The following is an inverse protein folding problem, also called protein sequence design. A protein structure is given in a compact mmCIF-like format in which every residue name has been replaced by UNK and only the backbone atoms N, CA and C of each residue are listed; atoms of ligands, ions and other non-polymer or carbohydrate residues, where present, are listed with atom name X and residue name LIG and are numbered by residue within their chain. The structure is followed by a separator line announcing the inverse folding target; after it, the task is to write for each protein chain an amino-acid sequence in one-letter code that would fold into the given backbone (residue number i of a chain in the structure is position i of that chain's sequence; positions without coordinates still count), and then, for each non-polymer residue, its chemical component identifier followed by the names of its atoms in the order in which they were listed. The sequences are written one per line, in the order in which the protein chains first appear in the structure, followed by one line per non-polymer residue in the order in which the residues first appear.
data_IF_818061223361
#
_entry.id   IF_818061223361
#
_cell.length_a   1.000
_cell.length_b   1.000
_cell.length_c   1.000
_cell.angle_alpha   90.00
_cell.angle_beta   90.00
_cell.angle_gamma   90.00
#
_symmetry.space_group_name_H-M   'P 1'
#
loop_
_entity.id
_entity.type
_entity.pdbx_description
1 polymer ?
#
# COMPACT_ATOMS: atom_id res chain seq x y z
N UNK A 1 66.44 0.88 -58.82
CA UNK A 1 64.89 0.44 -58.57
C UNK A 1 64.80 -0.74 -57.39
N UNK A 2 65.71 -1.68 -57.57
CA UNK A 2 65.76 -3.00 -56.60
C UNK A 2 66.29 -2.52 -55.25
N UNK A 3 66.84 -1.56 -55.02
CA UNK A 3 67.66 -0.99 -53.60
C UNK A 3 66.84 -0.29 -52.62
N UNK A 4 65.85 0.59 -53.80
CA UNK A 4 64.60 1.41 -53.22
C UNK A 4 63.53 0.55 -52.69
N UNK A 5 63.39 -0.65 -53.10
CA UNK A 5 62.38 -1.56 -52.95
C UNK A 5 62.56 -2.19 -51.89
N UNK A 6 63.80 -2.51 -51.61
CA UNK A 6 64.41 -3.29 -50.03
C UNK A 6 64.46 -3.06 -48.85
N UNK A 7 64.73 -1.39 -49.14
CA UNK A 7 64.57 -0.49 -48.07
C UNK A 7 63.23 -0.56 -47.48
N UNK A 8 62.32 -0.03 -48.45
CA UNK A 8 60.66 0.15 -48.28
C UNK A 8 60.27 -0.92 -47.71
N UNK A 9 60.74 -2.43 -47.96
CA UNK A 9 60.14 -3.46 -47.13
C UNK A 9 60.73 -3.28 -45.42
N UNK A 10 62.08 -3.05 -45.28
CA UNK A 10 62.29 -2.85 -44.21
C UNK A 10 61.67 -1.96 -43.15
N UNK A 11 61.50 -0.48 -43.90
CA UNK A 11 60.45 0.43 -43.21
C UNK A 11 59.30 -0.42 -42.79
N UNK A 12 58.37 -0.92 -43.76
CA UNK A 12 57.46 -1.38 -43.79
C UNK A 12 57.67 -2.84 -42.35
N UNK A 13 58.77 -3.34 -42.21
CA UNK A 13 58.60 -4.38 -41.34
C UNK A 13 59.06 -3.43 -40.17
N UNK A 14 59.84 -2.58 -39.81
CA UNK A 14 60.39 -1.76 -38.58
C UNK A 14 58.50 -1.23 -38.52
N UNK A 15 58.02 -1.11 -39.22
CA UNK A 15 56.95 -0.02 -38.82
C UNK A 15 55.70 -1.07 -38.42
N UNK A 16 55.32 -2.34 -39.15
CA UNK A 16 54.85 -3.29 -38.38
C UNK A 16 55.16 -3.99 -36.69
N UNK A 17 56.50 -3.64 -36.74
CA UNK A 17 56.69 -4.84 -35.38
C UNK A 17 56.88 -3.62 -34.49
N UNK A 18 56.88 -2.09 -34.88
CA UNK A 18 56.41 -0.88 -33.48
C UNK A 18 54.58 -1.08 -33.80
N UNK A 19 54.19 -1.50 -34.36
CA UNK A 19 52.78 -1.60 -34.04
C UNK A 19 51.86 -2.52 -33.67
N UNK A 20 52.72 -4.17 -33.42
CA UNK A 20 52.63 -4.73 -32.50
C UNK A 20 53.23 -4.96 -31.46
N UNK A 21 54.25 -4.17 -31.16
CA UNK A 21 54.46 -3.52 -29.47
C UNK A 21 53.33 -2.68 -29.14
N UNK A 22 53.07 -1.28 -30.04
CA UNK A 22 51.62 -1.12 -29.79
C UNK A 22 50.54 -1.38 -29.29
N UNK A 23 50.19 -2.47 -29.86
CA UNK A 23 48.69 -3.44 -30.13
C UNK A 23 49.37 -4.51 -28.40
N UNK A 24 50.32 -4.30 -28.62
CA UNK A 24 50.74 -5.67 -26.89
C UNK A 24 50.40 -4.69 -25.70
N UNK A 25 51.27 -3.23 -25.87
CA UNK A 25 51.17 -2.08 -24.70
C UNK A 25 49.03 -2.13 -24.41
N UNK A 26 48.71 -1.98 -25.42
CA UNK A 26 47.27 -1.59 -25.30
C UNK A 26 46.27 -2.77 -24.74
N UNK A 27 47.08 -4.31 -24.88
CA UNK A 27 46.26 -5.43 -24.21
C UNK A 27 46.53 -5.53 -23.15
N UNK A 28 47.96 -5.53 -22.63
CA UNK A 28 48.40 -5.21 -21.24
C UNK A 28 47.56 -4.23 -20.62
N UNK A 29 47.12 -3.14 -21.11
CA UNK A 29 46.82 -2.31 -20.39
C UNK A 29 45.07 -2.68 -20.22
N UNK A 30 44.49 -2.97 -21.04
CA UNK A 30 43.17 -3.37 -21.14
C UNK A 30 43.09 -4.74 -20.22
N UNK A 31 44.19 -6.17 -20.48
CA UNK A 31 44.40 -7.18 -19.23
C UNK A 31 43.98 -6.11 -17.60
N UNK A 32 45.16 -5.05 -17.77
CA UNK A 32 44.66 -5.04 -15.95
C UNK A 32 44.06 -4.39 -15.88
N UNK A 33 43.04 -3.28 -16.24
CA UNK A 33 41.65 -2.81 -15.73
C UNK A 33 40.91 -3.73 -16.30
N UNK A 34 40.57 -4.85 -16.65
CA UNK A 34 39.63 -5.70 -16.52
C UNK A 34 40.04 -6.38 -15.08
N UNK A 35 41.70 -6.81 -14.80
CA UNK A 35 41.66 -7.12 -13.58
C UNK A 35 41.17 -6.25 -12.32
N UNK A 36 41.11 -5.20 -12.05
CA UNK A 36 41.17 -4.10 -11.18
C UNK A 36 39.70 -4.05 -10.94
N UNK A 37 38.64 -3.78 -12.61
CA UNK A 37 37.21 -4.16 -12.46
C UNK A 37 36.88 -5.25 -11.90
N UNK A 38 37.16 -6.48 -12.17
CA UNK A 38 36.73 -7.80 -11.54
C UNK A 38 37.21 -7.94 -9.97
N UNK A 39 38.51 -7.13 -9.88
CA UNK A 39 38.60 -7.11 -8.37
C UNK A 39 37.84 -6.18 -7.46
N UNK A 40 37.36 -5.12 -8.24
CA UNK A 40 36.31 -3.73 -7.42
C UNK A 40 35.17 -4.64 -7.05
N UNK A 41 34.75 -5.31 -8.25
CA UNK A 41 33.13 -5.89 -8.44
C UNK A 41 33.17 -7.21 -7.18
N UNK A 42 34.42 -7.96 -7.22
CA UNK A 42 34.17 -8.94 -6.04
C UNK A 42 34.26 -8.22 -4.43
N UNK A 43 35.17 -7.16 -4.03
CA UNK A 43 34.86 -6.33 -3.03
C UNK A 43 33.52 -5.98 -2.84
N UNK A 44 32.64 -5.36 -3.79
CA UNK A 44 31.46 -4.76 -4.09
C UNK A 44 30.27 -6.29 -3.91
N UNK A 45 30.78 -7.31 -4.29
CA UNK A 45 29.71 -8.35 -4.22
C UNK A 45 30.25 -8.72 -2.86
N UNK A 46 31.07 -8.95 -2.24
CA UNK A 46 31.32 -9.31 -0.56
C UNK A 46 30.72 -8.02 0.21
N UNK A 47 30.67 -6.82 0.28
CA UNK A 47 30.05 -5.67 1.05
C UNK A 47 28.43 -6.00 0.71
N UNK A 48 28.24 -6.22 -0.59
CA UNK A 48 26.48 -6.65 -0.63
C UNK A 48 25.94 -7.82 0.43
N UNK A 49 26.80 -8.94 0.23
CA UNK A 49 26.58 -10.03 1.09
C UNK A 49 27.18 -10.11 2.28
N UNK A 50 27.76 -9.01 3.08
CA UNK A 50 27.77 -8.23 4.71
C UNK A 50 26.54 -7.63 4.63
N UNK A 51 26.46 -6.79 4.14
CA UNK A 51 25.20 -5.67 4.36
C UNK A 51 24.05 -6.72 4.84
N UNK A 52 23.33 -7.65 3.36
CA UNK A 52 22.07 -8.39 3.82
C UNK A 52 22.51 -9.02 4.54
N UNK A 53 23.31 -9.99 5.13
CA UNK A 53 23.72 -10.67 6.27
C UNK A 53 23.18 -9.92 8.09
N UNK A 54 24.46 -8.43 7.91
CA UNK A 54 23.75 -7.70 8.98
C UNK A 54 22.31 -7.86 8.80
N UNK A 55 22.01 -6.89 8.03
CA UNK A 55 20.46 -6.77 8.21
C UNK A 55 19.62 -8.15 8.66
N UNK A 56 19.91 -9.18 8.25
CA UNK A 56 18.93 -10.35 8.61
C UNK A 56 20.02 -10.85 9.95
N UNK A 57 20.65 -10.21 10.65
CA UNK A 57 20.70 -10.50 12.30
C UNK A 57 19.77 -9.51 12.91
N UNK A 58 20.52 -8.14 12.39
CA UNK A 58 19.35 -7.63 12.71
C UNK A 58 17.67 -7.43 12.74
N UNK A 59 17.23 -8.17 12.11
CA UNK A 59 15.97 -8.49 11.99
C UNK A 59 15.57 -9.95 12.96
N UNK A 60 16.41 -10.90 12.65
CA UNK A 60 16.28 -11.75 14.16
C UNK A 60 16.35 -11.69 15.31
N UNK A 61 17.56 -10.67 15.68
CA UNK A 61 17.14 -10.21 16.97
C UNK A 61 15.75 -9.42 17.26
N UNK A 62 15.57 -8.50 16.47
CA UNK A 62 13.92 -7.77 16.58
C UNK A 62 12.86 -8.51 16.58
N UNK A 63 12.61 -9.83 15.63
CA UNK A 63 11.82 -10.84 15.97
C UNK A 63 11.82 -11.50 17.39
N UNK A 64 12.97 -12.07 17.78
CA UNK A 64 13.03 -12.69 19.02
C UNK A 64 12.62 -11.84 20.23
N UNK A 65 12.89 -10.16 20.34
CA UNK A 65 12.66 -9.57 20.98
C UNK A 65 11.10 -9.30 20.90
N UNK A 66 10.44 -8.71 19.70
CA UNK A 66 9.11 -9.35 19.61
C UNK A 66 7.81 -10.99 20.10
N UNK A 67 9.03 -11.30 19.58
CA UNK A 67 8.74 -12.88 20.39
C UNK A 67 8.36 -12.73 21.93
N UNK A 68 9.45 -12.46 22.67
CA UNK A 68 9.41 -12.49 24.01
C UNK A 68 8.39 -11.83 24.72
N UNK A 69 7.76 -10.66 24.10
CA UNK A 69 6.75 -9.53 24.43
C UNK A 69 5.70 -9.99 24.19
N UNK A 70 5.66 -10.85 23.19
CA UNK A 70 3.95 -11.48 22.90
C UNK A 70 3.87 -12.53 23.55
N UNK A 71 4.91 -13.31 23.90
CA UNK A 71 4.78 -14.21 25.18
C UNK A 71 4.67 -13.39 26.73
N UNK A 72 5.03 -12.89 27.10
CA UNK A 72 4.72 -11.92 28.17
C UNK A 72 3.23 -11.33 27.90
N UNK A 73 2.71 -10.60 26.95
CA UNK A 73 1.62 -10.21 26.62
C UNK A 73 0.51 -11.34 26.94
N UNK A 74 0.62 -12.58 26.20
CA UNK A 74 -0.21 -13.41 26.15
C UNK A 74 -0.11 -14.00 27.65
N UNK A 75 0.73 -14.43 28.63
CA UNK A 75 1.07 -14.60 29.80
C UNK A 75 -0.26 -13.27 30.59
N UNK A 76 -0.11 -12.13 30.52
CA UNK A 76 -0.82 -11.22 30.92
C UNK A 76 -2.19 -11.50 30.81
N UNK A 77 -2.49 -11.90 29.40
CA UNK A 77 -3.86 -12.23 29.24
C UNK A 77 -4.16 -12.93 29.47
N UNK A 78 -3.82 -14.00 29.83
CA UNK A 78 -4.23 -15.40 30.76
C UNK A 78 -4.53 -14.94 32.34
N UNK A 79 -3.41 -14.52 32.69
CA UNK A 79 -3.99 -13.85 33.86
C UNK A 79 -5.14 -13.31 34.37
N UNK A 80 -4.93 -12.00 33.19
CA UNK A 80 -6.68 -11.39 33.23
C UNK A 80 -8.12 -11.99 33.35
N UNK A 81 -7.54 -13.26 32.02
CA UNK A 81 -9.14 -14.16 31.84
C UNK A 81 -9.35 -14.94 32.99
N UNK A 82 -8.49 -15.10 33.70
CA UNK A 82 -8.58 -16.10 35.06
C UNK A 82 -8.99 -15.64 35.91
N UNK A 83 -8.62 -14.07 36.22
CA UNK A 83 -9.38 -13.20 36.99
C UNK A 83 -10.72 -12.79 36.57
N UNK A 84 -11.14 -12.59 35.38
CA UNK A 84 -12.79 -12.09 35.25
C UNK A 84 -13.49 -14.00 35.43
N UNK A 85 -12.96 -14.87 34.85
CA UNK A 85 -13.45 -15.68 35.42
C UNK A 85 -13.87 -15.82 36.92
N UNK A 86 -12.71 -15.72 37.65
CA UNK A 86 -13.40 -15.63 39.01
C UNK A 86 -14.10 -15.00 39.37
N UNK A 87 -14.26 -13.42 39.21
CA UNK A 87 -15.08 -12.18 39.61
C UNK A 87 -16.54 -12.65 39.05
N UNK A 88 -16.80 -13.36 37.64
CA UNK A 88 -18.14 -14.15 37.23
C UNK A 88 -18.42 -14.95 38.14
N UNK A 89 -17.64 -16.02 38.39
CA UNK A 89 -18.15 -16.63 39.72
C UNK A 89 -18.57 -16.30 41.00
N UNK A 90 -17.85 -15.20 41.48
CA UNK A 90 -18.33 -14.18 42.84
C UNK A 90 -19.77 -13.64 42.31
N UNK A 91 -19.93 -13.42 41.24
CA UNK A 91 -20.79 -12.38 40.88
C UNK A 91 -22.52 -13.34 40.82
N UNK A 92 -21.88 -14.16 40.06
CA UNK A 92 -23.54 -15.43 39.98
C UNK A 92 -23.15 -16.14 41.78
N UNK A 93 -22.36 -16.55 42.20
CA UNK A 93 -22.41 -16.59 43.79
C UNK A 93 -23.54 -15.86 44.74
N UNK A 94 -23.09 -14.13 44.45
CA UNK A 94 -23.75 -13.14 44.81
C UNK A 94 -25.02 -13.17 44.38
N UNK A 95 -26.01 -13.15 42.88
CA UNK A 95 -26.95 -13.26 42.56
C UNK A 95 -27.80 -14.17 43.02
N UNK A 96 -27.59 -15.86 43.35
CA UNK A 96 -27.81 -16.43 43.78
C UNK A 96 -28.16 -16.78 45.46
N UNK A 97 -27.33 -15.73 45.94
CA UNK A 97 -27.66 -15.59 47.48
C UNK A 97 -28.56 -14.46 47.74
N UNK A 98 -28.78 -12.97 46.72
CA UNK A 98 -29.66 -12.11 46.85
C UNK A 98 -31.11 -13.00 46.42
N UNK A 99 -31.41 -14.37 45.36
CA UNK A 99 -32.44 -14.83 45.51
C UNK A 99 -33.07 -15.28 46.13
N UNK A 100 -31.95 -15.90 47.06
CA UNK A 100 -32.38 -17.14 48.04
C UNK A 100 -32.41 -15.75 49.28
N UNK A 101 -32.42 -14.74 49.51
CA UNK A 101 -32.54 -13.72 50.85
C UNK A 101 -34.15 -12.98 50.56
N UNK A 102 -34.17 -12.71 49.60
CA UNK A 102 -35.42 -12.27 48.68
C UNK A 102 -36.74 -13.34 48.69
N UNK A 103 -36.28 -14.67 48.51
CA UNK A 103 -37.19 -15.46 48.77
C UNK A 103 -37.44 -15.65 50.05
N UNK A 104 -36.64 -15.60 50.77
CA UNK A 104 -36.65 -15.88 52.39
C UNK A 104 -37.57 -14.48 52.95
N UNK A 105 -37.28 -14.00 52.24
CA UNK A 105 -38.09 -12.33 53.21
C UNK A 105 -39.74 -12.74 52.54
N UNK A 106 -39.62 -13.37 50.68
CA UNK A 106 -40.77 -13.39 50.77
C UNK A 106 -41.97 -14.14 51.57
N UNK A 107 -41.20 -15.42 51.86
CA UNK A 107 -41.76 -16.35 52.93
C UNK A 107 -41.94 -15.95 54.15
N UNK A 108 -41.05 -14.84 54.63
CA UNK A 108 -41.58 -14.34 55.82
C UNK A 108 -42.78 -13.20 56.05
N UNK A 109 -42.48 -12.57 54.87
CA UNK A 109 -43.86 -11.73 54.67
C UNK A 109 -45.21 -12.62 54.99
N UNK A 110 -45.24 -14.18 54.45
CA UNK A 110 -46.39 -14.10 54.48
C UNK A 110 -46.84 -15.32 55.72
N UNK A 111 -45.52 -15.21 56.33
CA UNK A 111 -45.84 -15.57 57.97
C UNK A 111 -46.00 -14.46 58.65
N UNK A 112 -45.75 -13.16 58.64
CA UNK A 112 -46.36 -11.89 59.63
C UNK A 112 -47.62 -11.73 58.66
N UNK A 113 -48.27 -11.78 57.85
CA UNK A 113 -49.18 -11.47 57.55
C UNK A 113 -50.35 -12.74 58.27
N UNK A 114 -49.79 -13.71 58.80
CA UNK A 114 -50.78 -14.81 59.74
C UNK A 114 -50.86 -13.86 61.18
N UNK A 115 -49.73 -13.41 61.42
CA UNK A 115 -49.39 -12.91 62.52
C UNK A 115 -49.54 -11.17 63.10
N UNK A 116 -50.59 -10.22 63.09
CA UNK A 116 -50.69 -8.91 63.72
C UNK A 116 -51.83 -8.55 63.79
N UNK A 117 -52.33 -8.13 65.61
CA UNK A 117 -52.28 -6.86 64.88
C UNK A 117 -52.14 -6.10 66.22
N UNK A 118 -51.69 -4.62 65.81
CA UNK A 118 -51.39 -2.89 65.91
C UNK A 118 -51.02 -2.45 67.40
N UNK A 119 -50.06 -1.73 67.27
CA UNK A 119 -50.15 -0.42 68.27
C UNK A 119 -49.59 0.35 67.37
N UNK A 120 -49.81 2.23 67.81
CA UNK A 120 -49.67 3.12 67.45
C UNK A 120 -48.50 3.44 68.55
N UNK A 121 -48.09 5.18 68.14
CA UNK A 121 -47.35 6.18 68.82
C UNK A 121 -45.68 5.67 69.10
N UNK A 122 -44.69 6.47 68.41
CA UNK A 122 -44.48 7.92 68.79
C UNK A 122 -43.14 8.63 68.38
N UNK A 123 -43.28 9.29 68.05
CA UNK A 123 -42.11 10.52 67.30
C UNK A 123 -40.26 9.93 66.92
N UNK A 124 -39.61 10.61 66.29
CA UNK A 124 -38.46 11.47 66.52
C UNK A 124 -38.00 11.94 65.17
N UNK A 125 -37.61 13.54 64.78
CA UNK A 125 -37.47 14.25 63.71
C UNK A 125 -35.62 13.82 63.52
N UNK A 126 -35.13 14.40 62.42
CA UNK A 126 -34.19 14.52 61.66
C UNK A 126 -33.90 14.51 60.68
N UNK A 127 -34.41 15.21 59.43
CA UNK A 127 -33.56 16.61 58.63
C UNK A 127 -32.66 16.10 57.89
N UNK A 128 -32.91 17.06 56.41
CA UNK A 128 -31.98 17.39 55.51
C UNK A 128 -32.34 16.21 54.22
N UNK A 129 -33.13 16.59 53.05
CA UNK A 129 -32.75 17.49 52.28
C UNK A 129 -31.06 16.86 50.84
N UNK A 130 -31.96 16.48 49.88
CA UNK A 130 -31.77 16.94 48.73
C UNK A 130 -31.79 15.95 47.87
N UNK A 131 -32.46 16.48 46.71
CA UNK A 131 -33.04 16.07 45.23
C UNK A 131 -31.79 15.19 44.43
N UNK A 132 -32.31 14.07 43.73
CA UNK A 132 -32.27 14.37 42.10
C UNK A 132 -33.13 14.65 41.56
N UNK A 133 -33.76 15.26 41.14
CA UNK A 133 -34.66 15.52 39.66
C UNK A 133 -34.17 14.50 38.68
N UNK A 134 -35.02 13.73 38.23
CA UNK A 134 -35.40 12.89 37.71
C UNK A 134 -35.90 13.43 36.07
N UNK A 135 -35.25 13.91 35.18
CA UNK A 135 -35.71 14.38 34.05
C UNK A 135 -36.64 13.30 33.23
N UNK A 136 -37.87 13.30 33.58
CA UNK A 136 -39.20 13.08 32.02
C UNK A 136 -39.37 11.73 32.35
N UNK A 137 -40.44 11.22 32.58
CA UNK A 137 -41.20 10.17 31.72
C UNK A 137 -41.90 10.94 30.43
N UNK A 138 -41.43 10.33 29.18
CA UNK A 138 -42.42 9.96 28.65
C UNK A 138 -43.77 10.90 28.53
N UNK A 139 -43.65 11.76 26.80
CA UNK A 139 -45.20 11.87 26.33
C UNK A 139 -45.23 11.05 25.22
N UNK A 140 -45.52 10.49 24.53
CA UNK A 140 -46.07 9.00 23.54
C UNK A 140 -47.07 9.64 23.37
N UNK A 141 -47.78 9.95 22.23
CA UNK A 141 -48.94 9.74 21.51
C UNK A 141 -49.09 10.87 20.46
N UNK A 142 -48.55 10.44 19.44
CA UNK A 142 -49.73 11.00 18.10
C UNK A 142 -48.99 10.27 16.45
N UNK A 143 -49.58 9.93 16.13
CA UNK A 143 -49.26 9.36 14.83
C UNK A 143 -48.25 7.91 14.31
N UNK A 144 -48.58 6.87 14.65
CA UNK A 144 -49.40 5.90 14.60
C UNK A 144 -49.28 5.83 12.50
N UNK A 145 -47.94 6.32 12.24
CA UNK A 145 -47.57 5.85 10.82
C UNK A 145 -46.85 4.67 10.35
N UNK A 146 -47.18 3.53 10.01
CA UNK A 146 -46.63 2.82 9.82
C UNK A 146 -44.94 2.49 9.83
N UNK A 147 -44.45 1.91 11.20
CA UNK A 147 -42.99 1.23 11.13
C UNK A 147 -42.63 1.01 10.38
N UNK A 148 -43.00 0.24 9.04
CA UNK A 148 -42.18 -0.14 7.75
C UNK A 148 -41.70 0.57 6.90
N UNK A 149 -42.00 2.07 6.77
CA UNK A 149 -41.71 3.04 5.62
C UNK A 149 -41.19 3.97 6.78
N UNK A 150 -40.46 4.07 7.88
CA UNK A 150 -39.67 5.06 8.07
C UNK A 150 -38.08 4.43 8.21
N UNK A 151 -38.15 2.87 7.98
CA UNK A 151 -36.48 1.95 7.71
C UNK A 151 -36.12 2.22 6.98
N UNK A 152 -36.76 2.49 5.59
CA UNK A 152 -36.63 2.40 4.31
C UNK A 152 -35.64 4.09 4.01
N UNK A 153 -36.47 5.06 5.16
CA UNK A 153 -35.50 6.63 4.98
C UNK A 153 -34.39 6.45 5.65
N UNK A 154 -34.21 5.99 6.63
CA UNK A 154 -33.03 5.92 7.54
C UNK A 154 -31.89 5.03 7.10
N UNK A 155 -31.64 4.62 6.07
CA UNK A 155 -30.16 4.24 5.47
C UNK A 155 -29.28 5.14 4.67
N UNK A 156 -30.06 6.48 4.11
CA UNK A 156 -29.43 7.39 3.08
C UNK A 156 -29.42 8.33 3.70
N UNK A 157 -30.57 9.22 4.00
CA UNK A 157 -30.88 10.76 4.74
C UNK A 157 -29.87 10.93 5.11
N UNK A 158 -29.29 10.23 6.92
CA UNK A 158 -28.48 10.56 7.76
C UNK A 158 -26.76 11.24 6.78
N UNK A 159 -26.75 9.92 6.50
CA UNK A 159 -25.30 10.39 5.72
C UNK A 159 -25.44 11.46 4.28
N UNK A 160 -26.23 11.49 3.72
CA UNK A 160 -26.48 12.76 2.46
C UNK A 160 -26.68 13.82 3.30
N UNK A 161 -26.82 14.39 4.45
CA UNK A 161 -27.09 15.02 5.04
C UNK A 161 -26.04 15.99 5.71
N UNK A 162 -24.87 14.65 6.07
CA UNK A 162 -23.26 14.53 6.80
C UNK A 162 -23.16 15.16 5.07
N UNK A 163 -22.65 14.25 4.02
CA UNK A 163 -22.07 14.90 2.84
C UNK A 163 -22.41 16.26 2.60
N UNK A 164 -23.40 16.62 2.67
CA UNK A 164 -24.26 18.17 2.29
C UNK A 164 -23.60 19.40 3.27
N UNK A 165 -23.46 18.62 4.83
CA UNK A 165 -23.06 19.55 5.37
C UNK A 165 -21.51 19.74 5.15
N UNK A 166 -20.76 18.67 4.86
CA UNK A 166 -19.59 18.61 4.41
C UNK A 166 -18.84 19.45 3.27
N UNK A 167 -19.63 19.13 2.07
CA UNK A 167 -19.38 19.90 0.81
C UNK A 167 -19.84 21.53 0.73
N UNK A 168 -21.03 21.72 1.86
CA UNK A 168 -21.43 23.33 2.44
C UNK A 168 -20.09 23.80 3.00
N UNK A 169 -19.63 23.48 4.23
CA UNK A 169 -18.15 23.93 4.86
C UNK A 169 -17.29 23.62 4.24
N UNK A 170 -16.67 23.24 3.04
CA UNK A 170 -15.49 23.00 2.15
C UNK A 170 -16.11 23.85 1.28
N UNK A 171 -16.95 24.52 0.74
CA UNK A 171 -17.65 25.49 -0.35
C UNK A 171 -17.23 26.76 0.31
N UNK A 172 -17.52 26.68 2.13
CA UNK A 172 -17.43 28.10 2.13
C UNK A 172 -15.57 28.09 2.60
N UNK A 173 -14.75 27.27 3.08
CA UNK A 173 -13.57 27.32 3.50
C UNK A 173 -12.90 27.91 1.96
N UNK A 174 -13.41 27.18 0.96
CA UNK A 174 -12.40 27.20 -0.35
C UNK A 174 -12.75 29.15 -1.00
N UNK A 175 -14.26 29.38 -0.79
CA UNK A 175 -14.61 30.82 -0.27
C UNK A 175 -13.64 31.75 0.39
N UNK A 176 -13.40 31.60 1.78
CA UNK A 176 -12.62 32.38 2.33
C UNK A 176 -11.21 32.18 2.26
N UNK A 177 -10.86 31.02 1.67
CA UNK A 177 -9.32 31.17 0.66
C UNK A 177 -8.96 31.90 -0.12
N UNK A 178 -10.11 32.01 -0.99
CA UNK A 178 -10.40 32.46 -2.40
C UNK A 178 -10.00 34.31 -1.73
N UNK A 179 -11.09 34.94 -0.73
CA UNK A 179 -10.70 35.62 -0.21
C UNK A 179 -9.72 36.39 0.70
N UNK A 180 -9.21 35.50 0.95
CA UNK A 180 -7.79 36.15 1.97
C UNK A 180 -6.48 35.87 1.14
N UNK A 181 -6.99 35.34 -0.67
CA UNK A 181 -6.31 35.19 -1.97
C UNK A 181 -6.11 36.89 -2.14
N UNK A 182 -7.18 36.90 -2.37
CA UNK A 182 -7.91 38.39 -2.86
C UNK A 182 -7.56 39.72 -2.10
N UNK A 183 -7.31 39.30 -0.75
CA UNK A 183 -6.25 40.26 0.35
C UNK A 183 -5.38 40.06 0.07
N UNK A 184 -4.44 39.55 -0.61
CA UNK A 184 -3.06 39.08 -0.89
C UNK A 184 -2.69 39.79 -2.60
N UNK A 185 -2.55 41.30 -2.55
CA UNK A 185 -2.62 41.69 -3.54
C UNK A 185 -0.67 42.28 -3.94
N UNK A 186 -0.55 42.79 -4.79
CA UNK A 186 0.80 41.56 -5.10
C UNK A 186 1.72 43.60 -4.84
N UNK A 187 2.52 43.24 -3.52
CA UNK A 187 3.90 43.82 -4.00
C UNK A 187 5.60 43.10 -3.92
N UNK A 188 6.50 43.27 -4.88
CA UNK A 188 7.26 42.34 -5.03
C UNK A 188 7.79 41.57 -5.78
N UNK A 189 7.57 42.17 -7.32
CA UNK A 189 8.54 41.85 -8.14
C UNK A 189 9.59 42.04 -8.29
N UNK A 190 10.82 42.19 -7.59
CA UNK A 190 12.14 43.19 -8.21
C UNK A 190 13.40 42.10 -7.83
N UNK A 191 13.35 41.30 -7.16
CA UNK A 191 14.53 40.72 -6.71
C UNK A 191 14.85 38.98 -7.03
N UNK A 192 14.16 38.99 -8.21
CA UNK A 192 14.64 37.27 -8.50
C UNK A 192 15.62 37.58 -9.86
N UNK A 193 16.54 38.43 -10.68
CA UNK A 193 17.50 38.80 -11.55
C UNK A 193 19.33 38.52 -10.91
N UNK A 194 19.01 38.55 -9.26
CA UNK A 194 21.04 38.68 -9.25
C UNK A 194 20.82 37.60 -8.50
N UNK A 195 19.96 36.28 -8.19
CA UNK A 195 20.30 35.40 -7.92
C UNK A 195 21.14 34.13 -8.80
N UNK A 196 20.98 34.39 -10.07
CA UNK A 196 21.02 33.37 -11.08
C UNK A 196 22.67 33.26 -11.71
N UNK A 197 23.34 34.71 -11.49
CA UNK A 197 24.77 34.39 -11.22
C UNK A 197 26.23 34.41 -10.85
N UNK A 198 25.79 33.69 -9.48
CA UNK A 198 26.47 33.17 -8.26
C UNK A 198 26.16 31.72 -8.45
N UNK A 199 25.61 30.93 -9.11
CA UNK A 199 25.49 29.25 -9.32
C UNK A 199 26.72 29.09 -10.29
N UNK A 200 27.24 29.50 -11.01
CA UNK A 200 28.25 29.19 -11.61
C UNK A 200 29.95 29.13 -11.45
N UNK A 201 30.39 30.06 -10.22
CA UNK A 201 31.51 30.40 -8.98
C UNK A 201 31.39 29.06 -8.49
N UNK A 202 31.08 27.98 -8.24
CA UNK A 202 30.78 26.97 -7.03
C UNK A 202 31.08 25.69 -7.69
N UNK A 203 31.45 25.88 -8.85
CA UNK A 203 31.54 23.94 -9.37
C UNK A 203 32.88 24.15 -9.53
N UNK A 204 34.43 24.31 -9.39
CA UNK A 204 35.42 24.43 -9.76
C UNK A 204 35.88 24.14 -8.09
N UNK A 205 35.57 24.03 -7.21
CA UNK A 205 36.51 23.25 -5.96
C UNK A 205 36.16 22.42 -4.90
N UNK A 206 36.68 21.30 -5.79
CA UNK A 206 35.85 20.11 -5.32
C UNK A 206 37.41 18.97 -5.49
N UNK A 207 38.77 19.48 -5.87
CA UNK A 207 40.08 18.83 -6.12
C UNK A 207 41.40 19.19 -4.96
N UNK A 208 41.32 19.65 -4.09
CA UNK A 208 42.20 19.08 -3.09
C UNK A 208 41.65 19.02 -1.32
N UNK A 209 41.61 17.96 -1.75
CA UNK A 209 41.74 17.54 0.43
C UNK A 209 41.77 15.48 0.02
N UNK A 210 43.20 15.65 -0.80
CA UNK A 210 44.43 14.51 -0.37
C UNK A 210 45.12 14.17 -0.42
N UNK A 211 46.17 14.07 0.77
CA UNK A 211 47.64 14.97 1.35
C UNK A 211 47.41 15.33 2.16
N UNK A 212 47.03 15.41 3.04
CA UNK A 212 47.89 15.20 4.85
C UNK A 212 47.00 14.81 6.48
N UNK A 213 47.19 13.59 6.09
CA UNK A 213 47.54 12.46 7.09
C UNK A 213 48.47 12.26 7.49
N UNK A 214 49.40 12.95 7.89
CA UNK A 214 50.56 12.09 8.75
C UNK A 214 51.30 13.34 9.63
N UNK A 215 50.54 13.36 11.24
CA UNK A 215 51.24 13.85 12.03
C UNK A 215 50.39 13.84 13.90
N UNK A 216 50.23 12.71 14.40
CA UNK A 216 49.76 12.99 15.63
C UNK A 216 50.55 13.84 16.69
N UNK A 217 49.98 14.51 17.38
CA UNK A 217 49.98 14.67 18.72
C UNK A 217 48.78 14.40 19.54
N UNK A 218 49.56 13.77 20.93
CA UNK A 218 48.62 13.06 22.20
C UNK A 218 48.39 14.24 22.42
N UNK A 219 46.62 13.78 23.28
CA UNK A 219 46.08 14.52 24.03
C UNK A 219 46.28 13.63 25.36
N UNK A 220 46.23 14.81 26.88
CA UNK A 220 46.42 14.27 27.89
C UNK A 220 44.84 14.19 28.74
N UNK A 221 44.87 13.41 28.95
CA UNK A 221 43.55 13.27 29.70
C UNK A 221 43.30 13.69 30.92
N UNK A 222 42.38 14.66 31.00
CA UNK A 222 41.80 15.67 32.04
C UNK A 222 41.19 15.15 32.86
N UNK A 223 41.34 15.12 34.30
CA UNK A 223 40.26 15.27 35.63
C UNK A 223 39.40 13.97 35.75
N UNK A 224 40.19 13.69 37.09
CA UNK A 224 39.43 13.11 38.41
C UNK A 224 40.05 14.32 39.22
N UNK A 225 39.33 15.43 39.81
CA UNK A 225 39.83 16.24 41.24
C UNK A 225 38.97 16.01 41.69
N UNK A 226 38.96 14.90 43.04
CA UNK A 226 37.91 15.06 44.18
C UNK A 226 38.14 16.25 45.22
N UNK A 227 36.77 17.37 45.51
CA UNK A 227 36.52 18.08 46.18
C UNK A 227 36.57 17.84 47.75
N UNK A 228 37.70 17.76 48.87
CA UNK A 228 37.67 17.35 50.30
C UNK A 228 37.36 18.82 50.43
N UNK A 229 36.47 18.95 51.78
CA UNK A 229 36.61 19.81 52.50
C UNK A 229 37.21 20.70 53.19
N UNK A 230 37.25 21.90 53.66
CA UNK A 230 38.40 22.59 54.36
C UNK A 230 38.13 22.11 55.98
N UNK A 231 39.07 21.61 56.62
CA UNK A 231 38.75 21.48 57.85
C UNK A 231 39.88 22.32 58.40
N UNK A 232 39.12 23.43 59.45
CA UNK A 232 40.28 24.32 60.28
C UNK A 232 41.36 23.66 60.76
N UNK A 233 42.77 24.13 60.87
CA UNK A 233 43.46 23.95 61.49
C UNK A 233 44.63 25.34 61.21
N UNK A 234 44.98 26.12 62.57
CA UNK A 234 45.17 27.22 63.26
C UNK A 234 46.91 26.67 62.93
N UNK A 235 47.82 28.11 62.06
CA UNK A 235 49.14 27.98 62.54
C UNK A 235 49.40 29.46 61.96
N UNK A 236 49.91 30.39 63.14
CA UNK A 236 49.84 31.60 63.03
C UNK A 236 51.20 31.77 62.22
N UNK A 237 51.82 32.93 61.82
CA UNK A 237 52.46 34.29 61.77
C UNK A 237 53.90 33.40 61.64
N UNK A 238 54.35 33.96 60.39
CA UNK A 238 55.38 34.93 59.19
C UNK A 238 56.15 34.77 58.28
N UNK A 239 54.92 34.98 57.34
CA UNK A 239 54.79 35.03 56.06
C UNK A 239 54.03 36.15 55.21
N UNK A 240 53.94 37.05 55.41
CA UNK A 240 52.80 37.87 55.68
C UNK A 240 52.89 38.92 54.13
N UNK A 241 53.90 38.78 53.38
CA UNK A 241 54.40 39.69 52.18
C UNK A 241 54.51 38.98 50.88
N UNK A 242 54.96 37.81 50.84
CA UNK A 242 55.19 36.98 49.71
C UNK A 242 53.51 35.82 48.92
N UNK A 243 52.97 35.93 50.44
CA UNK A 243 51.99 35.32 49.56
C UNK A 243 50.75 35.39 49.18
N UNK A 244 50.52 36.70 49.82
CA UNK A 244 49.41 37.55 48.83
C UNK A 244 50.11 38.11 47.78
N UNK A 245 51.56 37.98 47.44
CA UNK A 245 51.82 38.95 45.85
C UNK A 245 51.46 37.19 44.79
N UNK A 246 51.90 36.19 45.72
CA UNK A 246 51.67 34.68 44.91
C UNK A 246 50.08 34.54 44.16
N UNK A 247 49.15 35.14 45.71
CA UNK A 247 47.51 35.00 44.86
C UNK A 247 47.14 35.67 44.52
N UNK A 248 47.92 37.05 44.34
CA UNK A 248 47.63 37.61 43.20
C UNK A 248 47.84 37.58 42.16
N UNK A 249 49.27 36.75 41.82
CA UNK A 249 49.61 36.32 40.64
C UNK A 249 48.69 35.33 39.81
N UNK A 250 48.38 34.13 40.90
CA UNK A 250 47.48 33.08 40.61
C UNK A 250 46.17 33.32 39.90
N UNK A 251 45.61 34.39 40.73
CA UNK A 251 44.22 35.33 40.10
C UNK A 251 44.41 35.87 38.55
N UNK A 252 45.34 36.49 38.62
CA UNK A 252 45.67 37.23 37.01
C UNK A 252 45.48 35.98 35.89
N UNK A 253 46.85 34.91 36.33
CA UNK A 253 46.82 33.84 35.58
C UNK A 253 45.68 33.13 35.04
N UNK A 254 44.86 32.73 35.99
CA UNK A 254 43.61 32.20 35.81
C UNK A 254 42.64 33.12 35.26
N UNK A 255 42.14 34.08 35.22
CA UNK A 255 41.72 35.59 34.53
C UNK A 255 41.95 35.38 33.21
N UNK A 256 43.76 35.32 32.64
CA UNK A 256 44.12 35.66 31.20
C UNK A 256 44.15 34.07 30.78
N UNK A 257 44.33 33.09 30.95
CA UNK A 257 44.08 31.34 30.70
C UNK A 257 42.10 31.48 30.45
N UNK A 258 41.29 32.00 31.13
CA UNK A 258 40.05 31.95 31.05
C UNK A 258 39.23 32.96 29.87
N UNK A 259 40.33 34.27 29.85
CA UNK A 259 39.89 34.88 28.57
C UNK A 259 40.31 34.39 27.25
N UNK A 260 41.79 33.98 27.30
CA UNK A 260 42.20 32.83 26.12
C UNK A 260 41.32 31.45 25.80
N UNK A 261 40.68 30.91 26.36
CA UNK A 261 39.46 29.60 26.56
C UNK A 261 38.20 30.65 25.89
N UNK A 262 37.61 31.42 26.46
CA UNK A 262 36.18 32.27 25.58
C UNK A 262 36.53 32.92 23.95
N UNK A 263 37.71 33.38 23.88
CA UNK A 263 38.10 33.55 22.78
C UNK A 263 38.81 32.40 21.60
N UNK A 264 38.95 31.57 21.79
CA UNK A 264 39.07 30.67 21.65
C UNK A 264 37.73 29.76 20.68
N UNK A 265 37.11 29.95 21.94
CA UNK A 265 35.80 29.23 21.76
C UNK A 265 34.49 30.16 20.79
N UNK A 266 34.78 31.53 20.68
CA UNK A 266 33.92 32.50 20.42
C UNK A 266 34.60 32.47 18.52
N UNK A 267 36.11 32.20 18.27
CA UNK A 267 36.63 32.19 17.30
C UNK A 267 36.49 30.86 16.16
N UNK A 268 36.24 29.55 16.91
CA UNK A 268 35.82 27.83 16.74
C UNK A 268 34.35 28.27 16.40
N UNK A 269 33.87 28.67 17.32
CA UNK A 269 32.43 28.96 17.18
C UNK A 269 31.59 29.71 15.89
N UNK A 270 32.24 30.75 15.57
CA UNK A 270 31.99 31.50 14.46
C UNK A 270 32.68 31.06 13.09
N UNK A 271 33.42 30.23 13.25
CA UNK A 271 34.10 29.24 12.28
C UNK A 271 33.27 28.13 11.86
N UNK A 272 32.64 27.46 12.73
CA UNK A 272 31.73 26.25 12.63
C UNK A 272 30.32 26.71 11.76
N UNK A 273 30.09 27.99 12.93
CA UNK A 273 28.81 28.56 11.78
C UNK A 273 29.01 29.48 10.80
N UNK A 274 29.82 29.44 10.45
CA UNK A 274 30.11 30.49 9.28
C UNK A 274 30.16 31.94 9.22
N UNK A 275 30.12 32.58 10.68
CA UNK A 275 29.67 34.04 11.07
C UNK A 275 31.06 34.76 10.03
N UNK A 276 31.22 35.57 9.28
CA UNK A 276 32.19 36.15 8.93
C UNK A 276 32.99 37.22 10.23
N UNK A 277 32.13 37.58 10.57
CA UNK A 277 32.21 39.29 11.39
C UNK A 277 31.91 38.83 13.43
N UNK A 278 32.77 37.94 13.67
CA UNK A 278 32.60 37.90 15.42
C UNK A 278 33.64 39.61 15.40
N UNK A 279 33.30 40.22 16.11
CA UNK A 279 33.77 42.02 16.04
C UNK A 279 33.99 41.73 17.89
N UNK A 280 33.70 41.02 18.58
CA UNK A 280 33.83 41.11 20.45
C UNK A 280 34.84 40.28 20.58
N UNK A 281 35.78 39.79 19.41
CA UNK A 281 36.34 38.83 19.75
C UNK A 281 37.92 39.48 20.17
N UNK A 282 37.89 40.49 21.12
CA UNK A 282 39.03 41.75 21.55
C UNK A 282 39.34 41.13 23.13
N UNK A 283 40.63 41.10 23.69
CA UNK A 283 41.10 40.93 24.89
C UNK A 283 41.11 42.60 25.73
N UNK A 284 39.93 42.45 26.68
CA UNK A 284 39.92 43.28 27.71
C UNK A 284 41.15 43.81 28.97
N UNK A 285 42.16 43.20 28.82
CA UNK A 285 43.42 43.23 29.71
C UNK A 285 44.05 44.71 30.12
N UNK A 286 43.58 45.44 28.92
CA UNK A 286 44.02 46.47 29.15
C UNK A 286 43.00 47.61 28.83
N UNK A 287 41.51 47.81 28.77
CA UNK A 287 40.65 48.50 27.90
C UNK A 287 40.62 49.16 29.36
N UNK A 288 40.05 50.52 29.07
CA UNK A 288 39.47 51.48 30.25
C UNK A 288 37.61 50.79 30.35
N UNK A 289 37.62 51.37 31.61
CA UNK A 289 36.17 50.74 31.54
C UNK A 289 34.71 50.96 30.63
N UNK A 290 35.22 52.35 29.94
CA UNK A 290 34.00 52.56 28.87
C UNK A 290 34.28 51.79 27.53
N UNK A 291 36.00 51.71 27.25
CA UNK A 291 36.07 50.77 26.05
C UNK A 291 35.61 48.98 26.73
N UNK A 292 35.34 48.21 27.66
CA UNK A 292 35.15 47.77 28.09
C UNK A 292 34.11 47.41 28.21
N UNK A 293 32.92 48.34 28.31
CA UNK A 293 31.27 48.36 28.12
C UNK A 293 30.80 48.52 26.19
N UNK A 294 32.03 48.61 25.64
CA UNK A 294 31.81 48.89 23.86
C UNK A 294 32.13 47.02 23.32
N UNK A 295 33.23 46.86 23.95
CA UNK A 295 33.61 45.02 24.20
C UNK A 295 32.63 44.39 24.60
N UNK A 296 31.55 44.40 25.34
CA UNK A 296 30.64 43.90 25.78
C UNK A 296 29.66 44.17 24.86
N UNK A 297 28.99 45.15 24.32
CA UNK A 297 28.18 45.38 23.35
C UNK A 297 28.33 44.67 22.09
N UNK A 298 29.91 44.59 21.78
CA UNK A 298 30.41 43.69 20.31
C UNK A 298 29.67 42.41 20.50
N UNK A 299 30.08 42.09 21.73
CA UNK A 299 29.92 40.50 22.29
C UNK A 299 28.51 40.20 22.47
N UNK A 300 27.89 41.05 22.78
CA UNK A 300 26.29 40.92 22.73
C UNK A 300 25.83 40.67 21.45
N UNK A 301 25.91 41.84 20.35
CA UNK A 301 25.92 41.64 19.02
C UNK A 301 26.17 40.00 18.39
N UNK A 302 27.46 39.99 18.87
CA UNK A 302 28.12 38.51 18.26
C UNK A 302 27.30 37.63 18.98
N UNK A 303 26.69 37.15 20.01
CA UNK A 303 25.77 36.04 20.92
C UNK A 303 24.51 36.43 19.56
N UNK A 304 23.89 37.37 19.18
CA UNK A 304 22.75 37.79 18.47
C UNK A 304 22.98 36.86 17.32
N UNK A 305 23.81 37.20 16.40
CA UNK A 305 24.30 36.76 15.35
C UNK A 305 24.37 35.33 15.43
N UNK A 306 24.59 34.61 16.20
CA UNK A 306 25.02 33.23 16.67
C UNK A 306 23.57 32.94 16.74
N UNK A 307 22.67 33.01 17.69
CA UNK A 307 21.46 32.60 17.92
C UNK A 307 20.24 32.90 16.44
N UNK A 308 20.90 33.70 15.90
CA UNK A 308 20.07 34.17 14.76
C UNK A 308 20.07 33.03 13.75
N UNK A 309 21.85 32.65 13.65
CA UNK A 309 22.04 31.63 13.01
C UNK A 309 21.63 30.05 13.29
N UNK A 310 21.85 30.09 14.65
CA UNK A 310 21.08 28.50 14.79
C UNK A 310 19.39 28.37 14.45
N UNK A 311 19.12 29.61 14.85
CA UNK A 311 17.39 29.89 14.52
C UNK A 311 16.86 29.37 13.00
N UNK A 312 18.17 30.31 11.98
CA UNK A 312 17.87 29.75 10.69
C UNK A 312 18.15 28.36 10.55
N UNK A 313 19.10 27.94 10.88
CA UNK A 313 19.86 26.46 11.20
C UNK A 313 18.25 25.70 11.50
N UNK A 314 18.01 25.81 12.33
CA UNK A 314 16.97 25.18 12.80
C UNK A 314 15.37 25.24 11.70
N UNK A 315 15.57 26.10 11.62
CA UNK A 315 13.91 26.32 10.88
C UNK A 315 14.30 25.93 9.10
N UNK A 316 15.52 25.94 8.51
CA UNK A 316 15.81 25.05 7.29
C UNK A 316 15.55 23.41 7.60
N UNK A 317 16.37 23.23 8.93
CA UNK A 317 16.58 21.35 9.51
C UNK A 317 14.47 20.81 9.31
N UNK A 318 13.82 22.15 10.10
CA UNK A 318 12.40 21.80 10.25
C UNK A 318 11.81 21.54 8.74
N UNK A 319 12.15 22.16 7.65
CA UNK A 319 11.52 22.19 6.25
C UNK A 319 11.72 21.29 5.31
N UNK A 320 13.16 20.88 5.69
CA UNK A 320 14.01 19.27 4.87
C UNK A 320 12.80 18.49 5.87
N UNK A 321 13.03 18.17 7.00
CA UNK A 321 11.84 17.16 7.89
C UNK A 321 10.75 16.76 7.25
N UNK A 322 10.17 18.17 7.44
CA UNK A 322 8.83 18.04 6.37
C UNK A 322 8.94 17.96 5.35
N UNK A 323 9.71 18.28 4.33
CA UNK A 323 10.03 17.27 2.70
C UNK A 323 9.89 15.93 2.96
N UNK A 324 11.14 15.32 4.00
CA UNK A 324 11.21 13.89 4.06
C UNK A 324 10.11 13.55 4.28
N UNK A 325 9.39 13.61 5.32
CA UNK A 325 7.74 13.41 5.40
C UNK A 325 7.35 13.12 4.72
N UNK A 326 7.25 14.16 3.64
CA UNK A 326 6.40 14.05 2.26
C UNK A 326 6.30 12.84 1.29
N UNK A 327 7.90 12.79 0.96
CA UNK A 327 8.22 12.03 -0.01
C UNK A 327 8.04 10.30 1.14
N UNK A 328 8.00 10.26 2.36
CA UNK A 328 7.98 8.50 3.07
C UNK A 328 6.43 8.83 2.75
N UNK A 329 5.14 9.71 2.27
CA UNK A 329 3.99 9.64 2.15
C UNK A 329 4.03 8.76 0.60
N UNK A 330 4.63 9.46 -0.15
CA UNK A 330 4.61 9.54 -1.79
C UNK A 330 5.16 8.38 -1.91
N UNK A 331 5.97 7.38 -1.23
CA UNK A 331 6.98 6.01 -0.94
C UNK A 331 5.42 5.24 -0.44
N UNK A 332 4.99 5.43 0.44
CA UNK A 332 3.90 4.51 1.01
C UNK A 332 2.99 4.64 -0.52
N UNK A 333 2.38 5.56 -0.81
CA UNK A 333 1.42 5.65 -1.44
C UNK A 333 1.47 4.79 -2.94
N UNK A 334 3.08 5.13 -3.24
CA UNK A 334 3.43 3.96 -4.55
C UNK A 334 3.79 2.53 -4.42
N UNK A 335 3.93 1.87 -2.88
CA UNK A 335 3.81 1.05 -2.35
C UNK A 335 2.55 0.36 -3.09
N UNK A 336 1.60 1.17 -2.19
CA UNK A 336 -0.22 0.68 -2.33
C UNK A 336 -0.34 0.74 -3.96
N UNK A 337 0.29 1.76 -4.65
CA UNK A 337 -0.14 1.39 -6.14
C UNK A 337 0.30 0.38 -6.81
N UNK A 338 1.48 -0.06 -6.37
CA UNK A 338 2.57 -1.29 -6.81
C UNK A 338 1.27 -2.40 -6.20
N UNK A 339 0.90 -2.54 -5.36
CA UNK A 339 -0.43 -3.94 -4.86
C UNK A 339 -1.37 -4.03 -5.51
N UNK A 340 -1.67 -2.67 -6.51
CA UNK A 340 -3.09 -2.65 -6.71
C UNK A 340 -2.83 -2.99 -8.23
N UNK A 341 -1.52 -2.29 -8.92
CA UNK A 341 -1.03 -3.11 -10.37
C UNK A 341 -0.69 -4.48 -10.52
N UNK A 342 -0.06 -5.07 -9.39
CA UNK A 342 -0.06 -6.59 -9.39
C UNK A 342 -1.32 -7.46 -9.06
N UNK A 343 -2.47 -6.95 -8.54
CA UNK A 343 -3.03 -8.10 -8.25
C UNK A 343 -4.44 -7.41 -9.80
N UNK A 344 -4.24 -6.71 -10.35
CA UNK A 344 -4.99 -6.18 -12.18
C UNK A 344 -3.58 -7.00 -12.88
N UNK A 345 -2.58 -7.12 -13.09
CA UNK A 345 -1.81 -8.05 -13.48
C UNK A 345 -2.55 -9.68 -13.41
N UNK A 346 -2.66 -10.09 -12.39
CA UNK A 346 -3.39 -11.27 -12.02
C UNK A 346 -4.42 -11.34 -12.79
N UNK A 347 -5.66 -10.55 -12.71
CA UNK A 347 -6.74 -10.65 -13.44
C UNK A 347 -6.53 -10.78 -15.09
N UNK A 348 -5.62 -9.91 -15.44
CA UNK A 348 -5.27 -9.74 -17.14
C UNK A 348 -4.46 -10.95 -17.06
N UNK A 349 -3.73 -12.00 -16.46
CA UNK A 349 -3.00 -13.03 -16.79
C UNK A 349 -4.26 -14.00 -16.59
N UNK A 350 -5.23 -14.37 -16.01
CA UNK A 350 -6.56 -14.99 -15.53
C UNK A 350 -7.20 -15.00 -17.48
N UNK A 351 -7.62 -13.80 -17.33
CA UNK A 351 -8.17 -13.72 -18.28
C UNK A 351 -7.62 -14.19 -19.78
N UNK A 352 -6.37 -13.82 -19.93
CA UNK A 352 -5.43 -14.35 -20.93
C UNK A 352 -5.52 -15.76 -20.99
N UNK A 353 -5.56 -16.37 -20.11
CA UNK A 353 -6.06 -17.89 -19.46
C UNK A 353 -6.77 -18.83 -20.00
N UNK A 354 -7.76 -17.90 -19.80
CA UNK A 354 -9.24 -17.99 -20.20
C UNK A 354 -9.76 -17.90 -21.44
N UNK A 355 -8.96 -16.72 -22.50
CA UNK A 355 -9.10 -16.85 -23.66
C UNK A 355 -8.58 -18.05 -24.35
N UNK A 356 -7.95 -18.29 -23.84
CA UNK A 356 -6.84 -19.54 -24.66
C UNK A 356 -7.30 -20.75 -24.82
N UNK A 357 -8.19 -20.94 -23.56
CA UNK A 357 -9.11 -22.25 -23.07
C UNK A 357 -10.60 -22.04 -23.80
N UNK A 358 -11.03 -20.86 -24.35
CA UNK A 358 -12.09 -20.77 -25.02
C UNK A 358 -11.85 -20.85 -26.22
N UNK A 359 -10.46 -20.20 -26.77
CA UNK A 359 -10.14 -20.72 -28.21
C UNK A 359 -9.74 -22.03 -28.37
N UNK A 360 -9.59 -22.83 -27.64
CA UNK A 360 -8.87 -24.33 -28.25
C UNK A 360 -10.32 -25.48 -28.02
N UNK A 361 -11.15 -25.11 -26.78
CA UNK A 361 -12.77 -25.28 -27.02
C UNK A 361 -13.42 -25.11 -28.64
N UNK A 362 -13.41 -23.43 -28.70
CA UNK A 362 -14.02 -23.44 -29.87
C UNK A 362 -13.26 -24.10 -31.20
N UNK A 363 -12.15 -24.01 -31.26
CA UNK A 363 -11.68 -25.17 -32.57
C UNK A 363 -11.60 -26.75 -32.50
N UNK A 364 -11.76 -27.46 -31.26
CA UNK A 364 -12.45 -28.84 -31.12
C UNK A 364 -14.06 -28.63 -31.42
N UNK A 365 -14.53 -27.80 -31.04
CA UNK A 365 -15.95 -27.41 -31.82
C UNK A 365 -16.23 -28.01 -33.13
N UNK A 366 -15.67 -26.94 -33.61
CA UNK A 366 -15.34 -26.49 -35.09
C UNK A 366 -14.90 -27.93 -35.99
N UNK A 367 -14.31 -28.43 -35.64
CA UNK A 367 -13.22 -29.57 -35.96
C UNK A 367 -14.44 -30.89 -35.62
N UNK A 368 -15.71 -30.91 -34.59
CA UNK A 368 -16.16 -31.70 -34.60
C UNK A 368 -17.54 -31.45 -35.36
N UNK A 369 -17.51 -30.18 -35.51
CA UNK A 369 -18.62 -29.52 -36.69
C UNK A 369 -18.38 -30.41 -38.05
N UNK A 370 -17.21 -29.83 -38.89
CA UNK A 370 -17.06 -30.28 -39.51
C UNK A 370 -16.75 -31.82 -40.08
N UNK A 371 -16.41 -32.50 -38.78
CA UNK A 371 -16.63 -33.90 -39.11
C UNK A 371 -18.00 -34.87 -39.13
N UNK A 372 -18.80 -34.11 -38.64
CA UNK A 372 -20.68 -33.95 -38.99
C UNK A 372 -21.31 -33.85 -40.08
N UNK A 373 -20.31 -32.57 -40.52
CA UNK A 373 -21.17 -32.12 -42.02
C UNK A 373 -20.73 -33.33 -43.10
N UNK A 374 -19.47 -33.88 -42.83
CA UNK A 374 -18.93 -34.49 -43.69
C UNK A 374 -19.80 -36.14 -43.76
N UNK A 375 -19.70 -36.52 -42.78
CA UNK A 375 -20.49 -37.49 -42.39
C UNK A 375 -22.02 -37.31 -42.91
N UNK A 376 -22.77 -36.37 -42.87
CA UNK A 376 -24.11 -35.60 -43.58
C UNK A 376 -23.98 -35.74 -45.09
N UNK A 377 -23.24 -35.30 -45.47
CA UNK A 377 -22.66 -35.24 -47.29
C UNK A 377 -22.80 -36.28 -47.49
N UNK A 378 -21.86 -37.14 -46.98
CA UNK A 378 -21.81 -38.88 -47.05
C UNK A 378 -23.14 -39.49 -47.52
N UNK A 379 -24.04 -39.56 -46.60
CA UNK A 379 -25.18 -39.72 -45.70
C UNK A 379 -26.14 -39.33 -47.21
N UNK A 380 -26.18 -38.07 -47.24
CA UNK A 380 -26.70 -37.67 -48.28
C UNK A 380 -26.09 -38.47 -49.62
N UNK A 381 -25.55 -38.56 -50.04
CA UNK A 381 -25.08 -39.03 -51.25
C UNK A 381 -25.23 -40.49 -51.36
N UNK A 382 -25.10 -41.29 -50.44
CA UNK A 382 -25.81 -43.03 -50.25
C UNK A 382 -27.04 -42.90 -50.23
N UNK A 383 -27.73 -42.14 -49.61
CA UNK A 383 -29.06 -42.15 -49.60
C UNK A 383 -29.88 -41.84 -50.77
N UNK A 384 -29.33 -40.85 -51.59
CA UNK A 384 -29.67 -40.60 -53.34
C UNK A 384 -29.26 -41.92 -54.08
N UNK A 385 -28.18 -42.39 -53.77
CA UNK A 385 -27.94 -43.90 -54.70
C UNK A 385 -28.61 -44.95 -54.42
N UNK A 386 -29.50 -44.73 -52.71
CA UNK A 386 -30.29 -46.20 -52.68
C UNK A 386 -31.42 -45.60 -53.10
N UNK A 387 -31.77 -44.63 -52.97
CA UNK A 387 -33.33 -43.82 -53.78
C UNK A 387 -33.40 -44.12 -55.59
N UNK A 388 -32.38 -44.17 -56.18
CA UNK A 388 -32.49 -44.04 -57.64
C UNK A 388 -32.58 -45.68 -57.47
N UNK A 389 -31.38 -46.61 -57.00
CA UNK A 389 -31.49 -48.24 -57.30
C UNK A 389 -32.80 -48.86 -56.82
N UNK A 390 -33.72 -48.16 -55.88
CA UNK A 390 -35.00 -48.39 -55.30
C UNK A 390 -36.05 -47.95 -56.91
N UNK A 391 -35.62 -47.11 -57.57
CA UNK A 391 -36.75 -46.79 -58.26
C UNK A 391 -36.36 -47.23 -59.97
N UNK A 392 -34.91 -47.73 -59.55
CA UNK A 392 -34.64 -48.54 -60.93
C UNK A 392 -35.54 -50.00 -60.88
N UNK A 393 -34.96 -51.01 -59.69
CA UNK A 393 -36.03 -51.73 -59.38
C UNK A 393 -37.13 -51.69 -59.34
N UNK A 394 -37.90 -50.85 -58.70
CA UNK A 394 -39.56 -50.46 -59.08
C UNK A 394 -40.11 -50.50 -60.44
N UNK A 395 -39.36 -49.84 -61.51
CA UNK A 395 -39.09 -50.05 -62.75
C UNK A 395 -39.03 -51.28 -63.43
N UNK A 396 -38.32 -51.62 -63.19
CA UNK A 396 -37.57 -53.24 -63.78
C UNK A 396 -38.89 -54.26 -63.09
N UNK A 397 -39.97 -54.09 -62.06
CA UNK A 397 -40.67 -54.58 -61.89
C UNK A 397 -42.11 -54.21 -62.53
N UNK A 398 -42.14 -53.03 -63.13
CA UNK A 398 -43.39 -52.91 -63.35
C UNK A 398 -43.37 -53.17 -65.21
N UNK A 399 -41.97 -53.37 -64.96
CA UNK A 399 -41.90 -54.51 -66.40
C UNK A 399 -41.83 -55.29 -66.91
N UNK A 400 -41.79 -55.99 -65.70
CA UNK A 400 -41.87 -57.00 -65.78
C UNK A 400 -43.35 -57.78 -65.19
N UNK A 401 -44.43 -57.10 -64.52
CA UNK A 401 -45.72 -56.98 -64.40
C UNK A 401 -46.50 -56.89 -66.07
N UNK A 402 -45.99 -55.67 -66.58
CA UNK A 402 -46.42 -55.53 -67.88
C UNK A 402 -46.58 -56.11 -68.81
N UNK A 403 -45.28 -56.85 -68.69
CA UNK A 403 -45.11 -58.49 -69.28
C UNK A 403 -46.00 -59.76 -69.17
N UNK A 404 -46.26 -59.52 -68.10
CA UNK A 404 -47.18 -60.70 -67.53
C UNK A 404 -48.40 -59.90 -68.49
N UNK A 405 -48.80 -59.12 -68.19
CA UNK A 405 -50.39 -58.47 -68.61
C UNK A 405 -50.30 -58.31 -70.21
N UNK A 406 -49.18 -58.84 -71.07
CA UNK A 406 -49.49 -58.60 -72.89
C UNK A 406 -49.78 -60.49 -73.31
N UNK A 407 -49.95 -60.82 -71.87
CA UNK A 407 -49.85 -62.52 -72.60
C UNK A 407 -51.70 -63.05 -71.98
N UNK A 408 -51.99 -62.36 -71.66
CA UNK A 408 -53.13 -62.81 -71.01
C UNK A 408 -54.34 -61.68 -71.15
N UNK A 409 -54.84 -62.37 -72.74
CA UNK A 409 -55.69 -61.48 -72.73
C UNK A 409 -56.93 -61.28 -74.18
N UNK A 410 -57.21 -62.93 -74.08
CA UNK A 410 -58.21 -63.73 -74.76
C UNK A 410 -58.55 -65.09 -73.83
N UNK A 411 -59.57 -65.37 -73.14
CA UNK A 411 -60.96 -65.66 -73.44
C UNK A 411 -61.88 -64.90 -72.46
N UNK A 412 -63.11 -65.08 -72.79
CA UNK A 412 -64.23 -65.01 -71.83
C UNK A 412 -64.61 -66.07 -70.57
N UNK A 413 -65.23 -65.50 -69.33
CA UNK A 413 -66.30 -65.97 -69.07
C UNK A 413 -66.66 -67.86 -68.91
N UNK A 414 -66.15 -67.73 -67.61
CA UNK A 414 -67.49 -68.68 -67.13
C UNK A 414 -67.48 -68.85 -65.65
N UNK A 415 -68.60 -68.86 -65.13
CA UNK A 415 -68.94 -69.97 -63.45
C UNK A 415 -67.93 -69.76 -62.23
N UNK A 416 -69.01 -68.56 -61.59
CA UNK A 416 -69.35 -69.15 -60.25
C UNK A 416 -69.32 -69.82 -59.20
N UNK A 417 -69.03 -69.58 -57.80
CA UNK A 417 -68.12 -70.24 -56.82
C UNK A 417 -68.32 -71.15 -55.55
N UNK A 418 -67.19 -71.35 -54.60
CA UNK A 418 -67.67 -72.23 -54.01
C UNK A 418 -66.51 -72.32 -52.86
N UNK A 419 -66.95 -71.96 -51.44
CA UNK A 419 -66.08 -71.08 -50.64
C UNK A 419 -65.08 -72.02 -49.69
N UNK A 420 -63.75 -71.95 -49.64
CA UNK A 420 -63.55 -72.46 -48.24
C UNK A 420 -61.74 -71.45 -48.05
N UNK A 421 -62.27 -70.38 -47.18
CA UNK A 421 -61.23 -70.31 -45.72
C UNK A 421 -59.52 -70.36 -45.89
N UNK A 422 -58.46 -69.25 -45.28
CA UNK A 422 -58.86 -68.13 -44.36
C UNK A 422 -57.86 -67.13 -44.57
N UNK A 423 -58.29 -65.96 -44.38
CA UNK A 423 -57.00 -64.90 -44.01
C UNK A 423 -56.67 -63.70 -45.48
N UNK A 424 -57.60 -62.86 -44.71
CA UNK A 424 -57.18 -61.60 -44.91
C UNK A 424 -57.32 -60.36 -44.04
N UNK A 425 -56.14 -59.93 -43.44
CA UNK A 425 -56.68 -58.99 -42.48
C UNK A 425 -56.44 -57.72 -42.82
N UNK A 426 -57.47 -56.79 -42.53
CA UNK A 426 -57.59 -55.03 -42.17
C UNK A 426 -56.54 -54.50 -43.28
N UNK A 427 -57.44 -54.09 -44.22
CA UNK A 427 -57.14 -52.73 -44.86
C UNK A 427 -56.70 -51.83 -43.45
N UNK A 428 -54.90 -51.65 -43.60
CA UNK A 428 -54.53 -51.09 -42.16
C UNK A 428 -54.40 -49.63 -42.52
N UNK A 429 -54.52 -48.25 -41.78
CA UNK A 429 -54.84 -47.26 -41.60
C UNK A 429 -52.99 -46.85 -41.52
N UNK A 430 -52.31 -46.75 -43.21
CA UNK A 430 -51.09 -46.19 -42.66
C UNK A 430 -51.33 -44.64 -43.17
N UNK A 431 -53.07 -44.10 -43.20
CA UNK A 431 -52.68 -42.43 -44.19
C UNK A 431 -53.04 -41.49 -42.96
N UNK A 432 -53.18 -41.93 -41.53
CA UNK A 432 -53.37 -41.03 -40.37
C UNK A 432 -52.37 -40.23 -39.56
N UNK A 433 -51.27 -41.65 -39.28
CA UNK A 433 -50.12 -41.42 -38.30
C UNK A 433 -49.20 -40.65 -39.39
N UNK A 434 -48.77 -40.68 -41.33
CA UNK A 434 -47.72 -39.63 -41.36
C UNK A 434 -48.31 -38.27 -41.49
N UNK A 435 -49.49 -37.69 -41.49
CA UNK A 435 -49.84 -36.42 -41.01
C UNK A 435 -49.72 -36.12 -40.01
N UNK A 436 -49.82 -36.52 -38.43
CA UNK A 436 -49.88 -36.29 -37.31
C UNK A 436 -48.49 -36.40 -37.02
N UNK A 437 -46.79 -36.82 -37.85
CA UNK A 437 -45.97 -37.19 -37.35
C UNK A 437 -45.47 -35.18 -38.50
N UNK A 438 -46.26 -34.69 -39.71
CA UNK A 438 -45.78 -33.81 -39.91
C UNK A 438 -45.79 -32.78 -39.48
N UNK A 439 -46.92 -32.36 -38.90
CA UNK A 439 -47.78 -31.29 -38.38
C UNK A 439 -47.00 -31.37 -37.23
N UNK A 440 -46.27 -32.07 -36.15
CA UNK A 440 -45.87 -32.06 -35.01
C UNK A 440 -44.41 -32.01 -35.42
N UNK A 441 -43.91 -32.14 -36.37
CA UNK A 441 -42.39 -31.57 -37.13
C UNK A 441 -42.80 -29.86 -37.30
N UNK A 442 -43.61 -29.14 -37.58
CA UNK A 442 -44.09 -28.12 -38.15
C UNK A 442 -43.77 -27.34 -36.70
N UNK A 443 -45.19 -27.65 -35.54
CA UNK A 443 -45.27 -27.34 -34.75
C UNK A 443 -43.63 -27.04 -33.89
N UNK A 444 -43.00 -27.89 -34.07
CA UNK A 444 -41.60 -27.94 -32.93
C UNK A 444 -40.18 -27.15 -33.97
N UNK A 445 -40.74 -26.72 -35.31
CA UNK A 445 -40.03 -25.53 -36.28
C UNK A 445 -40.41 -24.52 -35.38
N UNK A 446 -41.64 -24.12 -35.54
CA UNK A 446 -42.25 -23.04 -35.41
C UNK A 446 -41.67 -22.19 -33.95
N UNK A 447 -41.82 -23.54 -33.20
CA UNK A 447 -41.45 -22.78 -31.30
C UNK A 447 -40.25 -22.98 -31.29
N UNK A 448 -39.43 -23.27 -31.83
CA UNK A 448 -37.88 -23.19 -31.79
C UNK A 448 -37.46 -22.11 -32.45
N UNK A 449 -38.36 -21.64 -34.13
CA UNK A 449 -38.13 -20.48 -34.62
C UNK A 449 -38.88 -19.40 -33.49
N UNK A 450 -39.45 -19.52 -32.68
CA UNK A 450 -39.45 -18.26 -31.66
C UNK A 450 -38.78 -18.34 -30.59
N UNK A 451 -38.40 -19.43 -30.11
CA UNK A 451 -37.07 -19.27 -28.71
C UNK A 451 -35.78 -18.82 -28.94
N UNK A 452 -35.72 -18.75 -30.81
CA UNK A 452 -34.48 -17.96 -31.41
C UNK A 452 -34.76 -16.65 -31.49
N UNK A 453 -35.74 -16.48 -31.90
CA UNK A 453 -36.71 -14.64 -32.18
C UNK A 453 -36.17 -14.13 -30.48
N UNK A 454 -36.48 -14.64 -29.57
CA UNK A 454 -36.74 -14.14 -28.14
C UNK A 454 -35.40 -14.15 -27.64
N UNK A 455 -34.26 -15.25 -27.80
CA UNK A 455 -33.15 -14.86 -27.44
C UNK A 455 -32.52 -13.84 -28.35
N UNK A 456 -32.39 -13.32 -29.22
CA UNK A 456 -32.45 -12.04 -30.20
C UNK A 456 -32.83 -10.82 -29.29
N UNK A 457 -33.67 -10.99 -29.27
CA UNK A 457 -34.39 -9.62 -28.63
C UNK A 457 -34.14 -9.47 -26.56
N UNK A 458 -33.40 -10.40 -26.72
CA UNK A 458 -32.78 -10.66 -25.22
C UNK A 458 -30.87 -10.57 -24.90
N UNK A 459 -30.63 -10.37 -25.71
CA UNK A 459 -29.28 -9.67 -25.88
C UNK A 459 -28.92 -8.35 -25.59
N UNK A 460 -28.60 -7.87 -24.65
CA UNK A 460 -28.32 -6.50 -24.29
C UNK A 460 -27.30 -5.82 -25.25
N UNK A 461 -27.84 -4.42 -25.64
CA UNK A 461 -27.21 -3.53 -26.68
C UNK A 461 -25.52 -3.39 -26.05
N UNK A 462 -24.52 -3.50 -27.47
CA UNK A 462 -23.06 -3.29 -26.61
C UNK A 462 -23.50 -2.19 -25.98
N UNK A 463 -22.17 -1.28 -25.11
CA UNK A 463 -22.18 -0.23 -24.78
C UNK A 463 -21.37 0.82 -25.82
N UNK A 464 -22.11 1.56 -26.09
CA UNK A 464 -21.51 3.09 -27.27
C UNK A 464 -20.51 3.00 -26.90
N UNK A 465 -19.34 3.02 -27.12
CA UNK A 465 -17.35 3.83 -26.86
C UNK A 465 -17.98 5.05 -27.63
N UNK A 466 -18.22 6.17 -27.20
CA UNK A 466 -17.87 7.44 -27.31
C UNK A 466 -16.30 7.92 -27.19
N UNK A 467 -15.93 7.72 -28.09
CA UNK A 467 -14.74 8.12 -29.07
C UNK A 467 -14.98 9.94 -29.09
N UNK A 468 -14.35 10.53 -28.50
CA UNK A 468 -13.78 12.12 -27.69
C UNK A 468 -12.73 12.01 -27.80
N UNK A 469 -11.48 11.98 -28.86
CA UNK A 469 -10.41 12.65 -29.18
C UNK A 469 -10.06 13.85 -29.93
#
# INVERSE_FOLDING_TARGET
AKDMAYEHLIDDLLAAQKEILSQQEVIMKLRKDLTEAHSRMSDLRGELNEKQKMELERNVVLVQQQSKELSVLKEKMAQMSSLVEKKDRELKALEEALRASQEKHRLQLNTEKEQKPRKKTQTCDTSVQIEPVHTEAFSSSQEQQSFSDLGVRCKGSRHEEVIQRQKKALSELRARIKELEKARSPDHKDHQNESFLDLKNLRMENNVQKILLDAKPDLPTLSRIEILAPQNGLCNARFGSAMEKSGKMDVAEALELSEKLYLDMSKTLGSLMNIKNMSGHVSMKYLSRQEREKVNQLRQRDLDLVFDKITQLKNQLGRKEELLRGYEKDVEQLRRSKVSVEMYQSQVAKLEDDIYKEAEEKALLKEALERMEHQLCQEKRINRAIRQQKMRKLRLRELRGAQVHTVAGKEGWDLTPDPSDPGSPALCRVGRKCRGARTEKRKRIDTLQLCLQRERQAAPAPPACSLNG
#
